data_IF_280587498637
#
_entry.id   IF_280587498637
#
_cell.length_a   1.000
_cell.length_b   1.000
_cell.length_c   1.000
_cell.angle_alpha   90.00
_cell.angle_beta   90.00
_cell.angle_gamma   90.00
#
_symmetry.space_group_name_H-M   'P 1'
#
loop_
_entity.id
_entity.type
_entity.pdbx_description
1 polymer ?
#
# COMPACT_ATOMS: atom_id res chain seq x y z
N UNK A 1 -15.42 -19.95 -4.62
CA UNK A 1 -14.21 -19.24 -4.30
C UNK A 1 -14.40 -17.72 -4.38
N UNK A 2 -14.50 -17.81 -5.68
CA UNK A 2 -14.84 -16.20 -6.57
C UNK A 2 -15.58 -15.03 -4.97
N UNK A 3 -17.03 -15.41 -4.83
CA UNK A 3 -17.28 -15.36 -4.11
C UNK A 3 -17.19 -14.25 -3.02
N UNK A 4 -16.34 -15.56 -2.27
CA UNK A 4 -15.68 -15.20 -0.95
C UNK A 4 -14.51 -14.21 -1.16
N UNK A 5 -13.29 -14.01 -2.23
CA UNK A 5 -12.75 -13.44 -2.96
C UNK A 5 -13.32 -11.90 -3.04
N UNK A 6 -14.70 -11.80 -3.75
CA UNK A 6 -15.27 -10.37 -3.94
C UNK A 6 -15.62 -9.56 -2.58
N UNK A 7 -16.63 -10.70 -1.46
CA UNK A 7 -16.19 -10.24 -0.55
C UNK A 7 -15.64 -9.89 0.63
N UNK A 8 -14.29 -10.27 0.49
CA UNK A 8 -13.45 -10.18 1.48
C UNK A 8 -13.04 -10.58 2.32
N UNK A 9 -13.66 -11.64 2.21
CA UNK A 9 -13.47 -13.02 3.56
C UNK A 9 -11.71 -14.15 2.90
N UNK A 10 -11.02 -13.72 2.08
CA UNK A 10 -10.12 -14.67 1.36
C UNK A 10 -9.21 -13.40 0.64
N UNK A 11 -8.04 -13.28 1.36
CA UNK A 11 -6.97 -13.03 0.56
C UNK A 11 -6.41 -12.98 -0.68
N UNK A 12 -6.68 -14.42 -1.30
CA UNK A 12 -6.32 -14.87 -2.63
C UNK A 12 -7.15 -16.22 -2.59
N UNK A 13 -7.18 -16.80 -3.80
CA UNK A 13 -7.17 -17.79 -4.57
C UNK A 13 -6.17 -18.85 -4.98
N UNK A 14 -5.60 -19.46 -5.04
CA UNK A 14 -4.72 -20.31 -5.35
C UNK A 14 -4.55 -21.65 -5.98
N UNK A 15 -4.35 -21.82 -7.31
CA UNK A 15 -4.26 -23.10 -7.97
C UNK A 15 -3.40 -23.99 -7.10
N UNK A 16 -4.02 -25.34 -7.14
CA UNK A 16 -3.09 -26.31 -6.67
C UNK A 16 -1.57 -26.94 -6.95
N UNK A 17 -1.56 -26.75 -8.19
CA UNK A 17 0.13 -26.58 -8.88
C UNK A 17 0.89 -25.48 -8.42
N UNK A 18 0.48 -25.03 -8.01
CA UNK A 18 1.21 -23.08 -7.46
C UNK A 18 1.23 -23.02 -6.21
N UNK A 19 0.28 -24.17 -5.47
CA UNK A 19 0.12 -24.23 -3.93
C UNK A 19 1.23 -23.72 -3.31
N UNK A 20 2.12 -25.03 -3.29
CA UNK A 20 3.85 -25.25 -3.17
C UNK A 20 4.69 -23.99 -2.81
N UNK A 21 4.73 -23.55 -3.72
CA UNK A 21 5.37 -22.31 -4.20
C UNK A 21 4.84 -20.81 -3.23
N UNK A 22 3.57 -20.69 -3.50
CA UNK A 22 2.72 -20.01 -2.85
C UNK A 22 2.86 -19.87 -1.59
N UNK A 23 2.52 -21.05 -0.76
CA UNK A 23 2.95 -21.39 0.65
C UNK A 23 4.42 -21.01 1.10
N UNK A 24 5.31 -21.32 0.38
CA UNK A 24 6.71 -21.42 0.61
C UNK A 24 7.51 -19.96 0.66
N UNK A 25 6.38 -18.79 -0.61
CA UNK A 25 7.03 -17.40 -0.70
C UNK A 25 6.04 -16.71 1.02
N UNK A 26 5.05 -17.28 1.30
CA UNK A 26 4.25 -16.87 2.58
C UNK A 26 4.69 -16.97 3.46
N UNK A 27 5.74 -18.57 3.57
CA UNK A 27 6.40 -18.77 4.69
C UNK A 27 7.46 -18.00 5.37
N UNK A 28 8.54 -17.59 3.93
CA UNK A 28 9.79 -16.71 3.52
C UNK A 28 9.22 -15.57 4.06
N UNK A 29 7.80 -14.50 4.19
CA UNK A 29 7.89 -13.46 4.13
C UNK A 29 7.26 -13.09 5.38
N UNK A 30 6.79 -14.40 5.81
CA UNK A 30 6.98 -13.88 7.70
C UNK A 30 7.85 -14.87 8.46
N UNK A 31 8.82 -15.18 8.06
CA UNK A 31 9.69 -15.26 8.60
C UNK A 31 10.82 -13.95 8.81
N UNK A 32 9.99 -13.07 10.02
CA UNK A 32 11.09 -12.22 10.53
C UNK A 32 12.39 -12.44 11.40
N UNK A 33 12.90 -14.02 11.69
CA UNK A 33 13.76 -14.09 12.80
C UNK A 33 15.15 -13.36 12.19
N UNK A 34 15.42 -13.63 10.89
CA UNK A 34 16.73 -12.31 10.05
C UNK A 34 16.35 -11.28 9.92
N UNK A 35 14.88 -10.90 10.31
CA UNK A 35 15.20 -9.22 10.33
C UNK A 35 16.21 -8.55 11.44
N UNK A 36 16.01 -9.49 12.62
CA UNK A 36 16.70 -8.43 14.22
C UNK A 36 17.72 -8.96 14.37
N UNK A 37 18.48 -9.11 13.08
CA UNK A 37 19.68 -9.30 13.57
C UNK A 37 20.50 -8.45 13.25
N UNK A 38 21.46 -8.06 14.24
CA UNK A 38 22.28 -6.29 14.16
C UNK A 38 21.79 -5.56 12.80
N UNK A 39 21.11 -4.30 12.88
CA UNK A 39 21.74 -3.72 11.51
C UNK A 39 22.53 -3.09 11.51
N UNK A 40 23.55 -3.35 10.37
CA UNK A 40 24.64 -2.99 9.40
C UNK A 40 24.90 -1.70 10.46
N UNK A 41 25.80 -1.18 11.35
CA UNK A 41 26.01 -0.15 11.93
C UNK A 41 26.73 0.57 10.81
N UNK A 42 27.26 0.50 9.92
CA UNK A 42 27.26 1.09 8.36
C UNK A 42 26.60 0.97 7.29
N UNK A 43 25.43 0.92 6.92
CA UNK A 43 25.36 1.00 5.46
C UNK A 43 26.16 2.90 5.11
N UNK A 44 27.40 2.84 4.59
CA UNK A 44 27.74 3.69 3.84
C UNK A 44 26.68 3.81 3.15
N UNK A 45 26.55 5.69 3.63
CA UNK A 45 24.94 6.14 2.72
C UNK A 45 25.65 6.04 1.54
N UNK A 46 24.63 5.19 0.39
CA UNK A 46 24.57 4.86 -1.57
C UNK A 46 24.46 6.44 -1.43
N UNK A 47 25.41 7.07 -1.61
CA UNK A 47 25.33 8.44 -1.94
C UNK A 47 24.23 8.83 -2.87
N UNK A 48 22.83 9.16 -2.33
CA UNK A 48 21.97 9.44 -3.68
C UNK A 48 22.47 10.48 -5.07
N UNK A 49 23.63 10.65 -5.41
CA UNK A 49 24.27 11.23 -6.40
C UNK A 49 24.09 10.31 -7.52
N UNK A 50 23.88 8.83 -7.46
CA UNK A 50 23.08 8.29 -8.76
C UNK A 50 22.36 8.16 -9.47
N UNK A 51 21.31 8.76 -8.78
CA UNK A 51 19.33 9.22 -9.98
C UNK A 51 19.43 10.45 -9.97
N UNK A 52 20.73 10.62 -10.02
CA UNK A 52 20.63 12.38 -11.45
C UNK A 52 21.89 12.68 -12.52
N UNK A 53 21.76 12.29 -13.45
CA UNK A 53 22.36 13.13 -14.70
C UNK A 53 21.97 14.11 -14.59
N UNK A 54 23.11 15.82 -14.24
CA UNK A 54 22.63 16.34 -14.08
C UNK A 54 22.02 17.20 -15.22
N UNK A 55 20.63 17.07 -15.18
CA UNK A 55 19.54 18.31 -16.05
C UNK A 55 20.06 19.51 -15.36
N UNK A 56 20.27 20.44 -16.83
CA UNK A 56 20.65 21.75 -16.56
C UNK A 56 19.18 21.96 -15.39
N UNK A 57 19.45 22.87 -14.11
CA UNK A 57 18.89 23.68 -13.51
C UNK A 57 17.63 24.36 -14.49
N UNK A 58 16.28 24.06 -15.04
CA UNK A 58 16.15 25.05 -15.57
C UNK A 58 15.40 25.84 -14.74
N UNK A 59 15.59 27.42 -15.11
CA UNK A 59 15.00 27.76 -13.96
C UNK A 59 13.24 27.65 -13.10
N UNK A 60 13.73 27.51 -11.56
CA UNK A 60 12.56 27.10 -11.24
C UNK A 60 11.34 27.94 -11.34
N UNK A 61 9.89 28.11 -12.29
CA UNK A 61 9.34 28.85 -12.43
C UNK A 61 8.60 28.78 -11.07
N UNK A 62 8.31 30.18 -10.48
CA UNK A 62 7.30 30.19 -9.54
C UNK A 62 5.91 29.38 -9.39
N UNK A 63 5.54 28.50 -9.27
CA UNK A 63 4.93 27.46 -9.45
C UNK A 63 3.71 28.04 -8.50
N UNK A 64 2.33 28.13 -9.02
CA UNK A 64 1.55 28.93 -8.22
C UNK A 64 0.23 27.86 -7.22
N UNK A 65 -0.23 27.84 -6.29
CA UNK A 65 -0.78 27.01 -5.74
C UNK A 65 -2.00 25.59 -6.85
N UNK A 66 -2.32 26.81 -7.58
CA UNK A 66 -3.00 26.01 -8.60
C UNK A 66 -1.97 25.30 -9.49
N UNK A 67 -1.28 25.59 -9.82
CA UNK A 67 0.12 24.90 -10.98
C UNK A 67 0.26 23.84 -10.19
N UNK A 68 0.60 23.40 -8.91
CA UNK A 68 0.53 22.41 -7.70
C UNK A 68 -0.13 21.37 -7.45
N UNK A 69 -1.35 21.70 -7.60
CA UNK A 69 -2.79 21.02 -7.48
C UNK A 69 -2.80 20.32 -9.43
N UNK A 70 -2.73 21.36 -10.06
CA UNK A 70 -3.09 20.00 -11.09
C UNK A 70 -1.46 19.25 -11.18
N UNK A 71 -0.61 19.62 -11.16
CA UNK A 71 0.68 18.43 -11.00
C UNK A 71 0.52 17.34 -10.17
N UNK A 72 -0.33 17.71 -8.90
CA UNK A 72 -0.25 16.84 -8.08
C UNK A 72 -1.75 15.46 -8.58
N UNK A 73 -2.57 16.22 -9.57
CA UNK A 73 -3.56 15.31 -9.81
C UNK A 73 -3.17 14.89 -11.48
N UNK A 74 -1.80 15.66 -11.95
CA UNK A 74 -1.68 14.81 -13.87
C UNK A 74 -1.85 12.97 -13.39
N UNK A 75 -2.17 12.86 -14.58
CA UNK A 75 -2.39 10.86 -14.56
C UNK A 75 -1.52 10.51 -15.01
N UNK A 76 -0.24 11.47 -15.19
CA UNK A 76 1.06 10.93 -16.06
C UNK A 76 2.26 10.69 -14.75
N UNK A 77 1.77 10.73 -13.32
CA UNK A 77 2.43 10.82 -11.98
C UNK A 77 2.38 9.42 -12.04
N UNK A 78 3.06 8.36 -11.59
CA UNK A 78 3.46 7.21 -10.97
C UNK A 78 2.42 6.77 -9.97
N UNK A 79 2.06 5.74 -10.15
CA UNK A 79 0.43 5.39 -9.05
C UNK A 79 1.72 4.05 -8.15
N UNK A 80 0.61 4.12 -6.77
CA UNK A 80 1.48 3.53 -5.58
C UNK A 80 1.83 1.75 -6.54
N UNK A 81 1.13 1.51 -7.26
CA UNK A 81 1.31 0.17 -7.72
C UNK A 81 2.81 0.23 -8.54
N UNK A 82 2.51 1.16 -9.30
CA UNK A 82 4.51 1.23 -9.76
C UNK A 82 5.15 1.61 -9.24
N UNK A 83 5.06 1.90 -8.04
CA UNK A 83 5.84 2.46 -7.00
C UNK A 83 6.29 0.60 -5.82
N UNK A 84 5.64 0.12 -5.85
CA UNK A 84 5.53 -1.40 -5.66
C UNK A 84 6.52 -2.26 -6.45
N UNK A 85 5.89 -1.94 -8.03
CA UNK A 85 6.90 -3.22 -8.45
C UNK A 85 8.13 -2.49 -9.04
N UNK A 86 8.17 -1.11 -8.75
CA UNK A 86 9.64 -0.62 -8.84
C UNK A 86 10.69 -0.83 -7.54
N UNK A 87 10.27 -0.83 -6.43
CA UNK A 87 10.84 -0.50 -5.23
C UNK A 87 10.98 -2.21 -4.52
N UNK A 88 10.02 -3.13 -4.60
CA UNK A 88 10.14 -3.88 -3.83
C UNK A 88 9.91 -5.21 -4.80
N UNK A 89 10.71 -6.31 -4.08
CA UNK A 89 10.98 -7.54 -4.55
C UNK A 89 9.48 -8.81 -4.28
N UNK A 90 8.95 -9.52 -4.67
CA UNK A 90 8.22 -10.74 -4.39
C UNK A 90 6.52 -10.24 -3.45
N UNK A 91 6.35 -9.33 -4.35
CA UNK A 91 5.21 -8.79 -4.11
C UNK A 91 4.05 -9.26 -3.99
N UNK A 92 3.10 -9.78 -2.72
CA UNK A 92 1.53 -10.46 -2.51
C UNK A 92 0.93 -9.54 -2.10
N UNK A 93 -0.31 -9.63 -2.87
CA UNK A 93 -1.39 -8.76 -2.58
C UNK A 93 -1.93 -8.98 -2.03
N UNK A 94 -2.74 -9.17 -0.98
CA UNK A 94 -3.61 -9.42 0.23
C UNK A 94 -5.01 -8.47 -0.25
N UNK A 95 -6.16 -9.19 0.19
CA UNK A 95 -7.80 -9.14 -0.74
C UNK A 95 -8.46 -8.65 0.72
N UNK A 96 -9.44 -7.58 1.25
CA UNK A 96 -10.62 -7.47 1.71
C UNK A 96 -10.26 -7.40 3.02
N UNK A 97 -11.53 -6.85 3.66
CA UNK A 97 -11.36 -6.30 4.93
C UNK A 97 -11.75 -7.60 5.94
N UNK A 98 -12.13 -8.63 5.35
CA UNK A 98 -12.03 -9.73 6.42
C UNK A 98 -13.85 -9.96 6.86
N UNK A 99 -14.40 -8.64 6.21
CA UNK A 99 -15.77 -8.91 6.78
C UNK A 99 -17.15 -8.17 5.92
N UNK A 100 -16.83 -7.99 4.58
CA UNK A 100 -17.75 -7.04 3.68
C UNK A 100 -17.29 -7.47 2.24
N UNK A 101 -16.44 -6.85 2.12
CA UNK A 101 -15.63 -6.42 0.55
C UNK A 101 -14.34 -6.20 0.48
N UNK A 102 -14.20 -6.13 -0.58
CA UNK A 102 -12.56 -5.87 -0.86
C UNK A 102 -12.44 -4.07 -1.33
N UNK A 103 -11.74 -3.00 -1.27
CA UNK A 103 -11.93 -1.77 -1.92
C UNK A 103 -10.62 -1.87 -2.75
N UNK A 104 -10.85 -1.41 -4.10
CA UNK A 104 -9.24 -1.44 -5.03
C UNK A 104 -8.60 -0.09 -5.05
N UNK A 105 -9.18 0.88 -4.31
CA UNK A 105 -8.76 2.42 -3.67
C UNK A 105 -7.56 1.93 -3.02
N UNK A 106 -7.45 1.03 -2.31
CA UNK A 106 -6.23 0.99 -1.47
C UNK A 106 -5.76 -0.98 -2.13
N UNK A 107 -4.30 -1.09 -2.33
CA UNK A 107 -3.42 -2.03 -2.78
C UNK A 107 -2.64 -1.96 -1.05
N UNK A 108 -2.36 -3.62 -0.99
CA UNK A 108 -1.65 -3.56 0.19
C UNK A 108 -1.79 -4.91 0.43
N UNK A 109 0.23 -5.45 0.57
CA UNK A 109 0.11 -6.52 0.97
C UNK A 109 1.42 -6.93 0.99
N UNK A 110 2.56 -7.84 1.38
CA UNK A 110 3.60 -8.05 2.06
C UNK A 110 4.48 -8.65 0.64
N UNK A 111 6.08 -7.78 0.83
CA UNK A 111 6.73 -7.74 -0.13
C UNK A 111 8.40 -8.12 0.58
N UNK A 112 9.06 -7.96 -0.07
CA UNK A 112 10.56 -8.11 0.32
C UNK A 112 11.42 -6.52 -0.26
N UNK A 113 11.96 -6.02 0.81
CA UNK A 113 12.56 -4.67 0.65
C UNK A 113 14.33 -5.54 0.71
N UNK A 114 15.40 -5.06 -0.32
CA UNK A 114 16.93 -5.59 0.03
C UNK A 114 16.95 -7.05 1.03
N UNK A 115 16.04 -7.98 0.95
CA UNK A 115 15.86 -9.02 1.40
C UNK A 115 14.84 -9.61 2.65
N UNK A 116 14.50 -8.30 3.40
CA UNK A 116 13.71 -8.46 4.81
C UNK A 116 12.39 -7.86 4.28
N UNK A 117 11.34 -8.73 4.83
CA UNK A 117 9.83 -8.63 4.67
C UNK A 117 9.48 -7.69 5.35
N UNK A 118 8.86 -6.95 4.32
CA UNK A 118 7.77 -5.23 4.86
C UNK A 118 6.36 -6.01 4.68
N UNK A 119 6.01 -4.87 4.90
CA UNK A 119 3.86 -4.71 4.91
C UNK A 119 3.69 -3.60 4.21
N UNK A 120 3.26 -3.73 2.71
CA UNK A 120 3.25 -2.23 1.88
C UNK A 120 1.74 -2.24 1.44
N UNK A 121 1.28 -0.90 2.04
CA UNK A 121 -0.05 -0.19 1.29
C UNK A 121 0.09 0.78 0.96
N UNK A 122 -0.63 1.27 -0.27
CA UNK A 122 -0.73 2.07 -1.74
C UNK A 122 -2.43 2.56 -1.29
N UNK A 123 -2.20 3.78 -1.84
CA UNK A 123 -3.62 4.63 -2.40
C UNK A 123 -3.06 4.26 -4.04
N UNK A 124 -4.03 3.57 -4.68
CA UNK A 124 -4.22 2.67 -6.00
C UNK A 124 -5.14 4.12 -7.04
N UNK A 125 -4.49 4.71 -7.54
CA UNK A 125 -4.89 5.32 -8.38
C UNK A 125 -4.65 4.79 -10.01
N UNK A 126 -5.86 4.91 -10.72
CA UNK A 126 -6.01 4.41 -12.37
C UNK A 126 -5.11 5.60 -13.09
N UNK A 127 -4.74 5.03 -14.37
CA UNK A 127 -4.27 6.51 -15.40
C UNK A 127 -5.56 6.74 -16.25
N UNK A 128 -6.67 5.54 -16.37
CA UNK A 128 -7.42 5.65 -17.55
C UNK A 128 -8.82 5.75 -16.63
N UNK A 129 -9.88 6.50 -17.24
CA UNK A 129 -10.84 6.70 -16.44
C UNK A 129 -11.80 5.25 -15.90
N UNK A 130 -11.93 4.36 -16.85
CA UNK A 130 -12.63 2.78 -16.40
C UNK A 130 -11.56 2.47 -15.24
N UNK A 131 -10.46 2.83 -14.88
CA UNK A 131 -9.14 2.37 -13.55
C UNK A 131 -9.65 2.96 -12.61
N UNK A 132 -9.77 4.07 -12.75
CA UNK A 132 -10.11 4.86 -11.79
C UNK A 132 -11.55 5.36 -11.18
N UNK A 133 -12.32 4.39 -11.90
CA UNK A 133 -13.81 4.17 -11.51
C UNK A 133 -13.71 2.53 -10.87
N UNK A 134 -12.88 2.18 -10.83
CA UNK A 134 -12.56 1.07 -10.26
C UNK A 134 -11.67 0.84 -9.04
N UNK A 135 -10.90 1.84 -8.95
CA UNK A 135 -10.00 2.38 -8.06
C UNK A 135 -11.21 3.49 -6.85
N UNK A 136 -11.88 4.15 -7.31
CA UNK A 136 -12.51 5.17 -6.46
C UNK A 136 -12.12 6.33 -6.69
N UNK A 137 -11.32 6.70 -7.85
CA UNK A 137 -10.28 7.82 -8.08
C UNK A 137 -9.64 8.10 -6.62
N UNK A 138 -8.94 6.77 -6.48
CA UNK A 138 -7.99 7.01 -5.05
C UNK A 138 -8.70 7.37 -3.70
N UNK A 139 -9.95 7.01 -3.75
CA UNK A 139 -10.70 7.96 -2.69
C UNK A 139 -11.08 6.38 -1.90
N UNK A 140 -10.63 5.71 -0.78
CA UNK A 140 -11.02 4.87 -0.06
C UNK A 140 -12.16 4.76 0.39
N UNK A 141 -13.12 3.46 0.44
CA UNK A 141 -14.51 3.45 1.35
C UNK A 141 -13.98 3.22 2.82
N UNK A 142 -14.64 2.80 3.36
CA UNK A 142 -14.62 2.24 5.06
C UNK A 142 -13.91 1.19 4.91
N UNK A 143 -13.82 0.11 3.99
CA UNK A 143 -13.58 -1.66 3.71
C UNK A 143 -12.19 -1.28 3.19
N UNK A 144 -11.80 -0.02 2.63
CA UNK A 144 -10.01 -0.09 2.24
C UNK A 144 -9.58 0.18 3.56
N UNK A 145 -10.24 1.52 4.30
CA UNK A 145 -9.44 1.53 5.94
C UNK A 145 -9.13 0.29 6.54
N UNK A 146 -10.38 -0.33 6.84
CA UNK A 146 -10.32 -1.60 7.27
C UNK A 146 -9.38 -2.99 6.92
N UNK A 147 -9.22 -3.10 5.99
CA UNK A 147 -8.03 -3.59 5.07
C UNK A 147 -6.58 -2.98 5.67
N UNK A 148 -6.14 -1.64 4.89
CA UNK A 148 -5.02 -1.28 5.32
C UNK A 148 -4.84 -1.68 7.33
N UNK A 149 -5.58 -1.30 7.83
CA UNK A 149 -5.70 -1.79 9.51
C UNK A 149 -5.05 -3.24 9.71
N UNK A 150 -6.31 -3.85 8.98
CA UNK A 150 -6.03 -5.49 9.49
C UNK A 150 -4.17 -6.04 8.57
N UNK A 151 -4.30 -5.27 8.00
CA UNK A 151 -2.77 -5.44 7.33
C UNK A 151 -1.98 -4.69 8.42
N UNK A 152 -1.33 -3.76 8.87
CA UNK A 152 -0.86 -3.19 9.62
C UNK A 152 -0.94 -4.05 11.53
N UNK A 153 -1.87 -4.56 11.52
CA UNK A 153 -1.99 -5.38 12.66
C UNK A 153 -1.01 -6.59 12.15
N UNK A 154 -1.45 -7.45 10.96
CA UNK A 154 -0.55 -8.50 10.87
C UNK A 154 0.68 -8.08 10.43
N UNK A 155 1.36 -6.90 10.16
CA UNK A 155 2.40 -6.73 10.31
C UNK A 155 3.44 -6.40 11.43
N UNK A 156 2.32 -5.74 12.33
CA UNK A 156 2.87 -5.90 14.18
C UNK A 156 2.82 -7.42 14.65
N UNK A 157 1.87 -8.38 14.69
CA UNK A 157 2.30 -9.83 14.70
C UNK A 157 3.22 -10.40 14.08
N UNK A 158 3.80 -9.90 12.82
CA UNK A 158 4.87 -10.58 12.17
C UNK A 158 5.98 -9.64 12.38
N UNK A 159 6.01 -8.96 13.18
CA UNK A 159 7.05 -7.85 13.45
C UNK A 159 8.06 -7.00 12.26
N UNK A 160 7.09 -7.20 11.01
CA UNK A 160 7.49 -6.44 9.80
C UNK A 160 7.54 -4.73 9.89
N UNK A 161 8.12 -3.92 9.35
CA UNK A 161 8.05 -2.61 9.02
C UNK A 161 6.67 -2.13 8.05
N UNK A 162 6.20 -1.24 8.18
CA UNK A 162 5.19 -0.63 7.56
C UNK A 162 5.69 0.44 6.54
N UNK A 163 5.22 0.13 5.17
CA UNK A 163 5.36 1.51 4.12
C UNK A 163 4.26 1.70 3.71
N UNK A 164 4.07 3.25 3.71
CA UNK A 164 2.52 3.31 3.40
C UNK A 164 2.90 4.21 1.85
N UNK A 165 2.06 4.22 1.27
CA UNK A 165 1.95 5.20 -0.18
C UNK A 165 0.92 6.17 -0.40
N UNK A 166 0.95 7.01 -0.07
CA UNK A 166 -0.07 7.70 0.33
C UNK A 166 -0.48 9.08 -1.00
N UNK A 167 -1.31 8.96 -1.67
CA UNK A 167 -1.96 9.59 -2.63
C UNK A 167 -3.13 9.63 -2.98
N UNK A 168 -3.83 10.64 -2.45
CA UNK A 168 -5.83 10.60 -2.14
C UNK A 168 -5.58 11.84 -2.11
N UNK A 169 -6.72 12.24 -2.72
CA UNK A 169 -8.19 13.19 -2.93
C UNK A 169 -8.50 13.57 -1.30
N UNK A 170 -9.18 12.46 -0.93
CA UNK A 170 -10.07 12.55 0.48
C UNK A 170 -10.77 11.01 0.43
N UNK A 171 -11.14 10.91 1.20
CA UNK A 171 -12.13 9.92 1.65
C UNK A 171 -13.02 9.80 0.78
N UNK A 172 -13.92 8.55 0.36
CA UNK A 172 -15.03 8.39 -0.47
C UNK A 172 -15.84 9.29 0.32
N UNK A 173 -16.84 10.18 -0.33
CA UNK A 173 -18.00 10.47 0.02
C UNK A 173 -19.26 10.49 -0.49
N UNK A 174 -19.44 9.47 0.18
CA UNK A 174 -21.48 8.73 -0.64
C UNK A 174 -21.99 8.08 0.80
N UNK A 175 -23.22 8.55 0.66
CA UNK A 175 -23.96 8.15 1.86
C UNK A 175 -23.86 6.78 2.39
N UNK A 176 -23.74 5.39 1.27
CA UNK A 176 -23.31 4.54 1.56
C UNK A 176 -22.17 4.02 2.59
N UNK A 177 -20.92 5.45 2.28
CA UNK A 177 -20.07 4.81 2.84
C UNK A 177 -20.11 5.49 4.37
N UNK A 178 -20.93 6.25 4.99
CA UNK A 178 -20.87 7.27 5.99
C UNK A 178 -21.82 5.84 6.65
N UNK A 179 -22.87 5.59 6.41
CA UNK A 179 -23.80 4.19 6.65
C UNK A 179 -22.83 3.19 7.18
N UNK A 180 -21.61 2.84 6.64
CA UNK A 180 -21.31 2.08 6.75
C UNK A 180 -19.74 2.70 7.94
N UNK A 181 -20.19 4.06 8.05
CA UNK A 181 -19.14 4.22 9.35
C UNK A 181 -17.41 4.85 8.95
N UNK A 182 -17.98 5.39 7.71
CA UNK A 182 -16.45 6.16 7.21
C UNK A 182 -15.48 6.81 8.04
N UNK A 183 -16.11 7.48 8.71
CA UNK A 183 -15.30 8.46 9.65
C UNK A 183 -15.12 7.51 11.31
N UNK A 184 -15.69 6.74 11.53
CA UNK A 184 -15.13 5.81 12.18
C UNK A 184 -13.71 4.74 11.97
N UNK A 185 -14.01 4.47 10.77
CA UNK A 185 -12.71 3.24 10.07
C UNK A 185 -11.51 4.27 9.59
N UNK A 186 -11.85 5.85 9.26
CA UNK A 186 -10.71 6.85 9.37
C UNK A 186 -9.91 6.80 11.02
N UNK A 187 -10.99 7.52 11.91
CA UNK A 187 -10.42 7.39 13.75
C UNK A 187 -9.47 6.50 14.01
N UNK A 188 -10.14 5.14 13.93
CA UNK A 188 -9.60 3.95 14.08
C UNK A 188 -8.19 3.57 13.47
N UNK A 189 -8.08 3.86 12.31
CA UNK A 189 -6.83 4.24 11.45
C UNK A 189 -5.79 4.68 12.62
N UNK A 190 -6.57 5.75 12.56
CA UNK A 190 -5.09 7.03 13.20
C UNK A 190 -4.74 6.57 14.79
N UNK A 191 -6.08 5.91 15.62
CA UNK A 191 -5.92 5.71 16.89
C UNK A 191 -4.55 4.15 17.15
N UNK A 192 -5.23 3.50 16.15
CA UNK A 192 -4.18 2.33 15.85
C UNK A 192 -3.03 1.98 15.56
N UNK A 193 -2.79 3.01 14.56
CA UNK A 193 -1.24 3.28 13.82
C UNK A 193 -0.56 3.99 15.09
N UNK A 194 -1.06 4.65 15.86
CA UNK A 194 -0.61 5.77 17.33
C UNK A 194 0.12 4.53 17.86
N UNK A 195 -0.64 3.52 18.41
CA UNK A 195 -0.09 2.19 18.69
C UNK A 195 0.91 0.96 18.32
N UNK A 196 0.88 1.13 16.83
CA UNK A 196 2.10 0.14 16.38
C UNK A 196 3.51 -0.06 16.95
N UNK A 197 3.47 -1.21 17.73
CA UNK A 197 5.25 -1.91 17.50
C UNK A 197 6.15 -1.91 16.74
N UNK A 198 5.74 -1.50 15.32
CA UNK A 198 7.06 -1.62 14.56
C UNK A 198 6.69 -0.48 13.56
N UNK A 199 7.96 -0.02 13.02
CA UNK A 199 8.32 1.12 12.67
C UNK A 199 6.87 1.40 11.11
N UNK A 200 6.29 2.15 11.18
CA UNK A 200 5.57 3.12 9.97
C UNK A 200 6.00 4.22 9.10
#
# INVERSE_FOLDING_TARGET
AEFLLEHGFLDGIVERGSMRDVLSLILKLHDTRKCYGEFPQETSARSFDTFGKKKKQKKQKNLTAWDRVQIARSSDRPSAAEYIDAIFDDFMEFHGDSGVRDDNAIIGGIATLDGQPVTVLGIRKGHTTKENIRCNFGMPSPEGYKKALRLMKQAEKFGRAVIAFVDTPGAFCGLEAEERGQGEAIARNLLEMSDLKVPV
#
